data_IF_995207457319
#
_entry.id   IF_995207457319
#
_cell.length_a   1.000
_cell.length_b   1.000
_cell.length_c   1.000
_cell.angle_alpha   90.00
_cell.angle_beta   90.00
_cell.angle_gamma   90.00
#
_symmetry.space_group_name_H-M   'P 1'
#
loop_
_entity.id
_entity.type
_entity.pdbx_description
1 polymer ?
#
# COMPACT_ATOMS: atom_id res chain seq x y z
N UNK A 1 -40.82 -5.34 -38.88
CA UNK A 1 -40.39 -6.95 -39.42
C UNK A 1 -38.71 -6.75 -40.07
N UNK A 2 -37.74 -6.89 -38.67
CA UNK A 2 -36.95 -8.39 -39.26
C UNK A 2 -35.75 -8.30 -40.01
N UNK A 3 -34.44 -8.25 -40.37
CA UNK A 3 -33.88 -8.62 -39.03
C UNK A 3 -32.50 -8.80 -39.64
N UNK A 4 -31.10 -8.92 -38.85
CA UNK A 4 -29.76 -9.18 -40.04
C UNK A 4 -28.85 -8.70 -38.86
N UNK A 5 -28.61 -9.42 -38.23
CA UNK A 5 -27.20 -9.91 -36.94
C UNK A 5 -26.50 -11.21 -37.74
N UNK A 6 -25.46 -10.88 -37.95
CA UNK A 6 -24.28 -12.10 -38.59
C UNK A 6 -23.27 -12.40 -37.51
N UNK A 7 -23.49 -14.10 -36.87
CA UNK A 7 -22.68 -14.05 -36.33
C UNK A 7 -21.55 -14.64 -36.86
N UNK A 8 -20.39 -15.09 -36.29
CA UNK A 8 -19.30 -15.63 -36.86
C UNK A 8 -19.18 -17.11 -36.57
N UNK A 9 -19.17 -18.21 -37.81
CA UNK A 9 -19.25 -19.74 -37.98
C UNK A 9 -18.41 -20.14 -36.79
N UNK A 10 -18.99 -21.11 -36.60
CA UNK A 10 -18.05 -22.69 -35.80
C UNK A 10 -17.65 -23.15 -37.57
N UNK A 11 -16.14 -24.10 -37.41
CA UNK A 11 -15.78 -25.61 -38.13
C UNK A 11 -16.87 -25.92 -37.95
N UNK A 12 -16.73 -26.98 -38.81
CA UNK A 12 -17.75 -28.27 -39.12
C UNK A 12 -17.17 -29.33 -37.79
N UNK A 13 -18.31 -30.29 -37.87
CA UNK A 13 -17.89 -31.76 -37.10
C UNK A 13 -18.44 -32.51 -38.39
N UNK A 14 -16.74 -33.48 -37.99
CA UNK A 14 -16.98 -34.66 -39.00
C UNK A 14 -16.84 -35.71 -37.71
N UNK A 15 -17.66 -36.41 -37.82
CA UNK A 15 -18.22 -37.84 -37.85
C UNK A 15 -17.72 -39.08 -39.06
N UNK A 16 -17.15 -39.87 -39.37
CA UNK A 16 -16.89 -40.82 -38.15
C UNK A 16 -15.75 -42.03 -38.81
N UNK A 17 -15.06 -42.09 -38.52
CA UNK A 17 -14.56 -44.45 -38.83
C UNK A 17 -13.10 -44.33 -38.21
N UNK A 18 -13.91 -45.76 -36.82
CA UNK A 18 -12.74 -46.85 -36.57
C UNK A 18 -11.88 -47.39 -36.98
N UNK A 19 -10.98 -47.56 -36.20
CA UNK A 19 -9.56 -48.05 -36.26
C UNK A 19 -8.69 -48.13 -34.90
N UNK A 20 -8.57 -49.14 -34.51
CA UNK A 20 -8.17 -49.49 -32.96
C UNK A 20 -6.67 -49.61 -33.63
N UNK A 21 -5.85 -49.72 -32.35
CA UNK A 21 -4.44 -50.22 -31.57
C UNK A 21 -3.24 -49.19 -31.67
N UNK A 22 -2.89 -49.01 -30.21
CA UNK A 22 -1.35 -48.68 -30.03
C UNK A 22 -0.98 -47.46 -29.48
N UNK A 23 -0.82 -47.45 -28.13
CA UNK A 23 -0.33 -46.99 -26.65
C UNK A 23 0.83 -46.48 -27.33
N UNK A 24 1.37 -45.03 -27.12
CA UNK A 24 2.67 -44.71 -27.33
C UNK A 24 2.72 -43.14 -26.72
N UNK A 25 3.34 -43.06 -25.42
CA UNK A 25 2.81 -41.89 -24.60
C UNK A 25 3.92 -40.80 -25.73
N UNK A 26 3.53 -40.07 -26.05
CA UNK A 26 4.62 -38.58 -26.53
C UNK A 26 5.04 -37.54 -25.01
N UNK A 27 6.17 -38.58 -24.50
CA UNK A 27 6.72 -37.53 -23.66
C UNK A 27 7.07 -36.18 -24.15
N UNK A 28 6.10 -35.32 -23.60
CA UNK A 28 6.89 -33.60 -23.64
C UNK A 28 7.85 -33.40 -23.13
N UNK A 29 9.08 -32.97 -23.70
CA UNK A 29 10.29 -32.95 -23.29
C UNK A 29 10.84 -31.28 -22.74
N UNK A 30 10.58 -31.43 -21.41
CA UNK A 30 10.65 -29.45 -20.54
C UNK A 30 12.02 -28.82 -20.61
N UNK A 31 12.38 -28.61 -22.10
CA UNK A 31 13.90 -28.03 -22.25
C UNK A 31 13.49 -27.63 -23.64
N UNK A 32 12.89 -26.13 -23.48
CA UNK A 32 13.24 -24.93 -24.08
C UNK A 32 12.45 -23.67 -23.27
N UNK A 33 12.48 -22.89 -22.86
CA UNK A 33 11.54 -21.91 -22.48
C UNK A 33 12.79 -20.62 -21.83
N UNK A 34 13.53 -20.45 -22.78
CA UNK A 34 14.52 -19.17 -22.64
C UNK A 34 13.54 -17.85 -23.10
N UNK A 35 13.65 -17.07 -22.01
CA UNK A 35 13.08 -15.89 -21.83
C UNK A 35 12.44 -14.91 -22.01
N UNK A 36 11.12 -14.35 -21.34
CA UNK A 36 10.67 -13.38 -21.35
C UNK A 36 10.41 -12.72 -19.72
N UNK A 37 11.37 -11.91 -19.47
CA UNK A 37 11.17 -11.44 -17.48
C UNK A 37 9.66 -10.88 -17.67
N UNK A 38 9.16 -12.35 -16.86
CA UNK A 38 7.89 -11.78 -15.98
C UNK A 38 7.92 -12.48 -14.84
N UNK A 39 8.84 -11.87 -14.15
CA UNK A 39 8.15 -12.53 -12.09
C UNK A 39 6.71 -12.45 -12.13
N UNK A 40 6.11 -12.36 -12.74
CA UNK A 40 4.58 -11.84 -12.67
C UNK A 40 3.53 -12.91 -12.76
N UNK A 41 3.17 -13.57 -11.90
CA UNK A 41 2.00 -14.52 -11.23
C UNK A 41 1.14 -14.69 -12.63
N UNK A 42 1.52 -16.27 -13.14
CA UNK A 42 0.68 -17.11 -13.75
C UNK A 42 -0.82 -17.30 -13.35
N UNK A 43 -1.55 -16.35 -14.19
CA UNK A 43 -2.72 -17.36 -14.01
C UNK A 43 -2.67 -18.77 -14.34
N UNK A 44 -3.27 -19.77 -12.75
CA UNK A 44 -3.46 -20.75 -13.09
C UNK A 44 -2.18 -21.53 -12.59
N UNK A 45 -1.75 -21.67 -11.64
CA UNK A 45 -0.83 -22.35 -10.42
C UNK A 45 -2.15 -22.92 -9.16
N UNK A 46 -1.87 -23.95 -9.03
CA UNK A 46 -2.36 -24.52 -7.56
C UNK A 46 -1.99 -23.66 -6.57
N UNK A 47 -3.09 -23.81 -5.77
CA UNK A 47 -3.04 -23.44 -4.41
C UNK A 47 -1.90 -23.90 -3.56
N UNK A 48 -1.44 -23.29 -2.43
CA UNK A 48 -0.26 -23.86 -1.60
C UNK A 48 -1.34 -25.60 -1.20
N UNK A 49 -0.66 -26.41 -1.93
CA UNK A 49 -0.36 -27.74 -1.74
C UNK A 49 -0.17 -28.37 0.21
N UNK A 50 -0.49 -29.47 0.57
CA UNK A 50 -0.21 -30.00 2.12
C UNK A 50 1.03 -29.93 2.43
N UNK A 51 1.90 -29.06 3.65
CA UNK A 51 3.06 -29.07 3.59
C UNK A 51 3.01 -30.12 5.21
N UNK A 52 4.20 -31.46 4.63
CA UNK A 52 3.96 -32.40 5.24
C UNK A 52 5.19 -32.46 5.99
N UNK A 53 6.33 -31.62 5.73
CA UNK A 53 8.04 -31.22 6.35
C UNK A 53 8.22 -30.16 7.17
N UNK A 54 9.66 -30.02 7.77
CA UNK A 54 9.88 -28.94 8.12
C UNK A 54 10.59 -27.81 6.79
N UNK A 55 10.90 -28.62 5.77
CA UNK A 55 12.12 -28.63 4.78
C UNK A 55 10.78 -27.25 3.78
N UNK A 56 9.91 -28.02 3.40
CA UNK A 56 8.32 -27.83 2.61
C UNK A 56 7.77 -26.92 3.51
N UNK A 57 7.96 -26.59 4.55
CA UNK A 57 7.49 -25.35 5.42
C UNK A 57 8.30 -23.91 5.67
N UNK A 58 9.94 -24.17 5.31
CA UNK A 58 10.55 -22.94 4.88
C UNK A 58 10.58 -22.65 3.65
N UNK A 59 10.49 -23.68 2.93
CA UNK A 59 10.63 -23.83 1.28
C UNK A 59 9.21 -22.55 0.88
N UNK A 60 8.22 -22.95 1.37
CA UNK A 60 6.82 -22.32 1.07
C UNK A 60 7.39 -20.86 2.26
N UNK A 61 7.53 -20.73 3.28
CA UNK A 61 7.48 -19.51 3.68
C UNK A 61 8.34 -18.32 2.70
N UNK A 62 9.82 -18.89 2.79
CA UNK A 62 10.56 -18.20 1.49
C UNK A 62 9.90 -17.70 0.44
N UNK A 63 9.26 -18.78 -0.48
CA UNK A 63 8.62 -18.06 -1.20
C UNK A 63 7.51 -16.79 -1.08
N UNK A 64 7.10 -17.43 0.03
CA UNK A 64 6.01 -15.99 0.10
C UNK A 64 6.54 -14.93 0.70
N UNK A 65 7.43 -14.67 1.33
CA UNK A 65 8.47 -13.85 1.64
C UNK A 65 9.07 -13.11 0.59
N UNK A 66 9.37 -13.34 -0.03
CA UNK A 66 9.97 -13.24 -1.72
C UNK A 66 9.02 -11.84 -2.33
N UNK A 67 7.34 -12.54 -2.40
CA UNK A 67 6.17 -12.28 -3.03
C UNK A 67 5.67 -11.38 -2.18
N UNK A 68 5.88 -11.19 -0.63
CA UNK A 68 5.09 -10.38 -0.42
C UNK A 68 6.34 -9.14 -0.43
N UNK A 69 7.72 -9.33 -0.19
CA UNK A 69 8.54 -8.05 0.11
C UNK A 69 8.53 -7.81 -1.74
N UNK A 70 8.78 -8.25 -2.18
CA UNK A 70 8.48 -7.40 -4.15
C UNK A 70 7.70 -6.87 -4.00
N UNK A 71 6.76 -6.75 -3.48
CA UNK A 71 5.55 -5.47 -3.29
C UNK A 71 5.74 -4.46 -2.04
N UNK A 72 6.15 -4.86 -0.65
CA UNK A 72 6.76 -4.11 -0.01
C UNK A 72 7.27 -3.13 0.08
N UNK A 73 8.61 -3.56 -0.55
CA UNK A 73 9.67 -2.98 -0.42
C UNK A 73 9.34 -1.50 -1.54
N UNK A 74 8.77 -1.38 -3.07
CA UNK A 74 8.57 -0.84 -3.56
C UNK A 74 7.62 0.16 -2.94
N UNK A 75 6.03 -0.14 -2.17
CA UNK A 75 4.89 0.56 -2.03
C UNK A 75 6.04 1.57 -0.34
N UNK A 76 6.71 0.52 0.39
CA UNK A 76 7.54 1.19 1.68
C UNK A 76 8.40 2.64 1.09
N UNK A 77 9.25 2.64 -0.03
CA UNK A 77 9.61 3.24 -0.51
C UNK A 77 8.66 4.52 -0.99
N UNK A 78 7.82 4.17 -2.26
CA UNK A 78 6.90 5.48 -1.83
C UNK A 78 6.15 6.14 -0.64
N UNK A 79 5.61 5.41 -0.05
CA UNK A 79 4.87 6.23 1.51
C UNK A 79 6.09 7.11 1.92
N UNK A 80 6.95 6.27 2.39
CA UNK A 80 8.18 7.26 2.81
C UNK A 80 8.75 8.91 2.00
N UNK A 81 8.48 8.53 0.80
CA UNK A 81 8.76 9.61 0.06
C UNK A 81 7.87 10.73 -0.07
N UNK A 82 6.79 10.17 0.09
CA UNK A 82 5.24 11.05 0.28
C UNK A 82 5.66 11.87 1.14
N UNK A 83 5.47 10.69 2.30
CA UNK A 83 5.85 11.79 3.80
C UNK A 83 6.89 12.69 3.88
N UNK A 84 8.48 12.44 3.50
CA UNK A 84 9.19 13.66 3.21
C UNK A 84 9.13 14.96 2.59
N UNK A 85 8.14 14.20 1.15
CA UNK A 85 7.90 15.52 0.26
C UNK A 85 7.61 16.56 1.33
N UNK A 86 5.99 16.17 2.11
CA UNK A 86 5.31 16.88 3.10
C UNK A 86 5.65 17.66 4.19
N UNK A 87 6.71 16.75 4.65
CA UNK A 87 7.42 16.49 6.02
C UNK A 87 8.65 18.13 5.57
N UNK A 88 9.27 17.73 4.90
CA UNK A 88 10.60 19.08 4.27
C UNK A 88 10.43 20.65 3.92
N UNK A 89 8.98 20.80 3.17
CA UNK A 89 8.45 22.32 3.36
C UNK A 89 8.09 22.74 4.77
N UNK A 90 7.47 22.24 5.73
CA UNK A 90 7.19 22.26 7.07
C UNK A 90 8.20 22.75 7.77
N UNK A 91 9.50 21.85 7.54
CA UNK A 91 10.79 22.12 8.71
C UNK A 91 11.72 23.26 8.30
N UNK A 92 11.32 23.49 6.98
CA UNK A 92 12.41 24.46 6.15
C UNK A 92 11.71 25.76 6.57
N UNK A 93 10.33 26.23 7.08
CA UNK A 93 9.57 27.32 7.24
C UNK A 93 9.17 27.51 8.56
N UNK A 94 9.98 26.79 9.65
CA UNK A 94 9.94 27.02 11.05
C UNK A 94 9.00 26.99 11.51
N UNK A 95 7.59 26.32 12.21
CA UNK A 95 6.66 26.79 13.29
C UNK A 95 5.72 27.54 12.40
N UNK A 96 5.86 27.83 10.83
CA UNK A 96 4.97 29.04 10.48
C UNK A 96 3.53 28.51 10.44
N UNK A 97 2.75 29.18 11.28
CA UNK A 97 0.91 29.10 11.40
C UNK A 97 -0.02 28.37 10.43
N UNK A 98 -0.34 27.23 10.48
CA UNK A 98 -1.55 26.92 10.58
C UNK A 98 -2.36 27.52 9.53
N UNK A 99 -2.43 28.76 8.86
CA UNK A 99 -2.68 28.92 7.68
C UNK A 99 -2.24 28.56 6.61
N UNK A 100 -0.74 28.81 6.35
CA UNK A 100 -0.02 27.72 5.16
C UNK A 100 -0.51 26.56 4.61
N UNK A 101 -0.46 25.72 5.63
CA UNK A 101 -0.76 24.68 6.31
C UNK A 101 -2.37 24.29 4.84
N UNK A 102 -3.07 24.84 5.71
CA UNK A 102 -4.95 25.06 4.94
C UNK A 102 -4.98 25.83 3.56
N UNK A 103 -3.74 26.57 3.22
CA UNK A 103 -4.02 27.22 2.18
C UNK A 103 -3.15 25.76 1.20
N UNK A 104 -2.35 25.23 1.56
CA UNK A 104 -1.53 23.81 0.61
C UNK A 104 -2.96 22.69 1.07
N UNK A 105 -3.70 22.75 1.33
CA UNK A 105 -4.82 21.78 1.87
C UNK A 105 -5.99 21.84 0.92
N UNK A 106 -6.26 23.15 0.76
CA UNK A 106 -7.75 23.58 -0.21
C UNK A 106 -7.56 22.92 -1.63
N UNK A 107 -6.57 23.71 -2.12
CA UNK A 107 -6.10 22.94 -3.88
C UNK A 107 -5.32 21.37 -3.72
N UNK A 108 -4.70 20.91 -3.03
CA UNK A 108 -4.31 19.54 -3.12
C UNK A 108 -5.47 18.66 -2.72
N UNK A 109 -6.29 18.41 -2.53
CA UNK A 109 -7.49 17.64 -2.61
C UNK A 109 -7.81 16.97 -3.94
N UNK A 110 -8.15 17.60 -4.89
CA UNK A 110 -8.71 16.60 -6.11
C UNK A 110 -7.43 16.11 -6.62
N UNK A 111 -6.53 16.75 -6.90
CA UNK A 111 -4.92 16.35 -7.22
C UNK A 111 -4.37 15.06 -6.62
N UNK A 112 -4.45 15.02 -5.20
CA UNK A 112 -3.92 13.88 -4.71
C UNK A 112 -5.39 12.40 -4.40
N UNK A 113 -6.81 13.10 -4.53
CA UNK A 113 -7.64 12.30 -5.20
C UNK A 113 -7.09 11.65 -6.88
N UNK A 114 -6.99 12.11 -7.57
CA UNK A 114 -6.30 11.64 -9.06
C UNK A 114 -5.28 10.83 -8.41
N UNK A 115 -4.01 11.21 -7.91
CA UNK A 115 -2.59 10.29 -7.89
C UNK A 115 -2.97 9.12 -6.78
N UNK A 116 -3.94 9.12 -6.14
CA UNK A 116 -4.63 8.14 -5.27
C UNK A 116 -5.21 6.47 -6.17
N UNK A 117 -6.24 7.51 -6.78
CA UNK A 117 -6.80 6.60 -7.79
C UNK A 117 -6.04 6.02 -8.82
N UNK A 118 -5.35 6.33 -9.44
CA UNK A 118 -4.19 6.10 -10.38
C UNK A 118 -3.02 4.47 -9.60
N UNK A 119 -2.71 5.77 -8.22
CA UNK A 119 -2.04 4.84 -7.58
C UNK A 119 -2.63 3.06 -7.24
N UNK A 120 -3.65 3.16 -6.79
CA UNK A 120 -4.35 2.16 -6.83
C UNK A 120 -4.87 1.48 -7.98
N UNK A 121 -4.94 1.87 -9.00
CA UNK A 121 -5.19 0.80 -10.14
C UNK A 121 -3.52 0.09 -10.59
N UNK A 122 -3.07 1.07 -9.83
CA UNK A 122 -1.42 0.41 -10.72
C UNK A 122 -0.83 -0.70 -8.98
N UNK A 123 -2.06 -0.61 -8.46
CA UNK A 123 -1.62 -1.49 -7.08
C UNK A 123 -2.66 -2.62 -7.37
N UNK A 124 -3.49 -2.66 -7.88
CA UNK A 124 -4.03 -3.80 -8.55
C UNK A 124 -3.69 -4.62 -9.91
N UNK A 125 -2.82 -3.93 -10.22
CA UNK A 125 -1.89 -4.57 -11.55
C UNK A 125 -0.82 -4.78 -11.22
N UNK A 126 -0.42 -4.70 -9.76
CA UNK A 126 1.10 -4.74 -9.38
C UNK A 126 2.23 -4.48 -10.00
N UNK A 127 2.05 -2.95 -10.73
CA UNK A 127 3.03 -2.40 -11.21
C UNK A 127 3.78 -1.71 -10.39
N UNK A 128 4.15 -2.08 -9.00
CA UNK A 128 4.86 -0.85 -7.95
C UNK A 128 6.12 -0.69 -8.27
N UNK A 129 6.89 -1.75 -8.83
CA UNK A 129 8.25 -1.25 -9.62
C UNK A 129 8.25 -0.15 -10.16
N UNK A 130 7.48 -0.10 -11.15
CA UNK A 130 6.96 1.11 -12.24
C UNK A 130 7.16 2.80 -11.13
N UNK A 131 5.92 2.46 -10.74
CA UNK A 131 5.68 3.74 -9.49
C UNK A 131 6.94 4.40 -8.54
N UNK A 132 7.53 3.01 -7.97
CA UNK A 132 8.78 3.57 -7.64
C UNK A 132 9.77 4.38 -7.94
N UNK A 133 10.25 3.53 -9.45
CA UNK A 133 10.87 4.40 -10.06
C UNK A 133 10.63 5.51 -10.80
N UNK A 134 9.13 6.35 -10.82
CA UNK A 134 8.49 7.47 -11.09
C UNK A 134 8.64 7.91 -10.09
N UNK A 135 8.28 7.85 -8.64
CA UNK A 135 8.80 8.40 -7.28
C UNK A 135 10.28 8.93 -7.29
N UNK A 136 10.82 7.74 -7.43
CA UNK A 136 12.30 8.30 -6.82
C UNK A 136 13.03 9.70 -8.56
N UNK A 137 12.47 9.22 -9.35
CA UNK A 137 12.66 10.31 -10.07
C UNK A 137 12.03 12.06 -9.78
N UNK A 138 10.72 11.67 -9.77
CA UNK A 138 10.15 12.58 -9.14
C UNK A 138 10.58 13.23 -7.56
N UNK A 139 11.23 12.75 -6.60
CA UNK A 139 11.79 13.37 -5.74
C UNK A 139 13.13 14.19 -6.10
N UNK A 140 14.16 13.53 -7.07
CA UNK A 140 15.33 14.15 -7.60
C UNK A 140 14.77 15.76 -7.99
N UNK A 141 13.56 15.25 -9.16
CA UNK A 141 13.02 16.87 -9.19
C UNK A 141 12.58 17.98 -8.50
N UNK A 142 11.62 16.81 -7.43
CA UNK A 142 11.60 17.74 -6.23
C UNK A 142 12.77 18.89 -5.28
N UNK A 143 13.26 17.88 -5.22
CA UNK A 143 14.50 18.35 -4.49
C UNK A 143 15.12 19.84 -5.09
N UNK A 144 15.38 19.39 -6.63
CA UNK A 144 15.57 20.45 -7.58
C UNK A 144 15.10 21.85 -7.11
N UNK A 145 13.76 21.57 -7.85
CA UNK A 145 12.46 22.60 -7.48
C UNK A 145 12.43 23.93 -5.99
N UNK A 146 12.62 23.23 -4.91
CA UNK A 146 12.49 23.19 -3.78
C UNK A 146 13.68 24.38 -3.51
N UNK A 147 15.06 23.58 -4.26
CA UNK A 147 16.33 24.71 -4.01
C UNK A 147 16.15 25.52 -4.71
N UNK A 148 15.59 25.73 -5.97
CA UNK A 148 15.50 26.78 -6.68
C UNK A 148 14.23 27.89 -6.58
N UNK A 149 13.25 27.44 -6.13
CA UNK A 149 12.39 28.16 -5.52
C UNK A 149 12.53 28.64 -4.36
N UNK A 150 12.78 27.75 -3.68
CA UNK A 150 13.02 28.52 -1.89
C UNK A 150 14.58 29.38 -1.41
N UNK A 151 15.15 28.69 -2.42
CA UNK A 151 16.77 29.25 -2.42
C UNK A 151 16.88 30.17 -3.08
N UNK A 152 16.97 30.12 -4.04
CA UNK A 152 17.76 30.65 -5.35
C UNK A 152 16.80 32.28 -5.75
N UNK A 153 15.67 31.88 -5.86
CA UNK A 153 14.48 32.83 -6.43
C UNK A 153 13.74 33.31 -5.16
N UNK A 154 14.11 32.70 -3.93
CA UNK A 154 13.90 33.45 -2.63
C UNK A 154 12.12 33.39 -2.13
N UNK A 155 11.56 32.58 -3.03
CA UNK A 155 10.11 32.38 -3.04
C UNK A 155 9.54 32.31 -1.71
N UNK A 156 10.60 31.20 -0.69
CA UNK A 156 9.89 31.58 1.03
C UNK A 156 9.04 29.99 0.93
N UNK A 157 7.88 30.38 1.52
CA UNK A 157 6.85 29.38 1.80
C UNK A 157 6.15 29.33 0.72
N UNK A 158 5.77 29.97 -0.12
CA UNK A 158 4.65 30.10 -1.60
C UNK A 158 5.98 29.41 -2.21
N UNK A 159 7.02 29.74 -2.12
CA UNK A 159 7.85 28.31 -3.11
C UNK A 159 7.90 27.18 -2.75
N UNK A 160 7.39 26.83 -1.97
CA UNK A 160 7.57 25.49 -0.70
C UNK A 160 6.23 24.95 -1.32
N UNK A 161 4.77 25.87 -1.48
CA UNK A 161 3.78 25.34 -1.57
C UNK A 161 3.75 25.28 -3.15
N UNK A 162 3.88 25.88 -4.09
CA UNK A 162 4.50 25.76 -5.40
C UNK A 162 5.09 24.16 -6.23
N UNK A 163 6.18 24.02 -5.26
CA UNK A 163 6.95 22.84 -5.24
C UNK A 163 6.37 21.29 -5.46
N UNK A 164 5.64 21.60 -4.14
CA UNK A 164 4.48 20.50 -3.79
C UNK A 164 3.50 20.18 -4.61
N UNK A 165 2.77 21.30 -5.32
CA UNK A 165 1.84 21.44 -6.41
C UNK A 165 2.12 20.85 -7.53
N UNK A 166 3.81 21.27 -8.30
CA UNK A 166 4.17 20.55 -9.42
C UNK A 166 4.17 19.05 -8.68
N UNK A 167 4.92 18.59 -7.35
CA UNK A 167 5.35 17.50 -7.84
C UNK A 167 4.07 15.81 -7.33
N UNK A 168 2.61 17.23 -7.50
CA UNK A 168 1.81 16.22 -7.16
C UNK A 168 1.05 15.99 -8.87
N UNK A 169 0.98 17.11 -9.67
CA UNK A 169 0.77 17.00 -10.86
C UNK A 169 1.96 15.99 -11.93
N UNK A 170 3.12 16.51 -11.76
CA UNK A 170 3.85 15.52 -12.32
C UNK A 170 4.29 14.08 -11.80
N UNK A 171 3.41 13.99 -10.90
CA UNK A 171 3.04 12.18 -10.20
C UNK A 171 1.77 12.23 -11.32
N UNK A 172 0.40 12.58 -11.36
CA UNK A 172 -0.31 12.33 -12.15
C UNK A 172 -0.04 12.05 -13.10
N UNK A 173 0.92 13.06 -13.75
CA UNK A 173 0.97 13.15 -15.50
C UNK A 173 1.88 11.79 -15.97
N UNK A 174 2.79 11.58 -14.48
CA UNK A 174 4.13 9.97 -15.41
C UNK A 174 3.24 8.74 -14.84
N UNK A 175 2.49 9.17 -13.77
CA UNK A 175 1.73 7.37 -13.63
C UNK A 175 0.79 7.12 -14.43
N UNK A 176 -0.17 8.30 -15.05
CA UNK A 176 -1.29 8.30 -16.16
C UNK A 176 -0.29 8.18 -17.47
N UNK A 177 0.76 8.57 -17.74
CA UNK A 177 1.14 8.29 -18.98
C UNK A 177 1.84 6.97 -19.19
N UNK A 178 2.35 6.06 -17.62
CA UNK A 178 2.74 4.71 -17.54
C UNK A 178 1.61 3.57 -17.90
N UNK A 179 0.30 4.57 -17.33
CA UNK A 179 -0.90 3.24 -17.57
C UNK A 179 -1.45 3.49 -19.34
N UNK A 180 -1.31 4.79 -20.04
CA UNK A 180 -1.67 5.12 -21.03
C UNK A 180 -1.02 4.30 -22.30
N UNK A 181 0.59 4.24 -21.73
CA UNK A 181 1.56 4.02 -22.55
C UNK A 181 1.57 2.39 -23.25
N UNK A 182 0.72 1.57 -22.91
CA UNK A 182 0.35 0.38 -23.02
C UNK A 182 0.51 -1.06 -22.29
N UNK A 183 1.41 -0.23 -20.77
CA UNK A 183 1.94 -1.18 -19.93
C UNK A 183 0.77 -1.88 -19.43
N UNK A 184 -0.27 -1.32 -19.07
CA UNK A 184 -1.26 -2.08 -18.13
C UNK A 184 -2.70 -2.62 -19.54
N UNK A 185 -2.57 -2.53 -20.57
CA UNK A 185 -3.16 -3.00 -22.00
C UNK A 185 -4.73 -3.43 -21.87
N UNK A 186 -4.23 -5.16 -20.85
CA UNK A 186 -5.51 -6.03 -20.55
C UNK A 186 -6.50 -5.22 -19.56
N UNK A 187 -5.96 -4.16 -18.32
CA UNK A 187 -7.24 -3.68 -18.16
C UNK A 187 -7.40 -2.11 -18.19
N UNK A 188 -6.61 -2.11 -18.53
CA UNK A 188 -7.09 0.07 -19.34
C UNK A 188 -8.07 -0.15 -20.42
N UNK A 189 -9.41 -0.01 -20.42
CA UNK A 189 -9.86 0.03 -21.69
C UNK A 189 -10.34 1.32 -22.04
N UNK A 190 -9.78 2.16 -21.53
CA UNK A 190 -9.51 3.85 -21.90
C UNK A 190 -10.72 4.46 -21.17
N UNK A 191 -10.68 5.89 -21.03
CA UNK A 191 -11.99 6.48 -20.57
C UNK A 191 -13.04 5.95 -20.78
N UNK A 192 -14.24 5.51 -19.75
CA UNK A 192 -15.42 5.60 -20.22
C UNK A 192 -16.79 5.97 -19.09
N UNK A 193 -17.90 6.72 -19.19
CA UNK A 193 -19.06 6.58 -18.24
C UNK A 193 -19.07 6.37 -17.52
N UNK A 194 -18.95 4.57 -18.12
CA UNK A 194 -19.29 3.83 -16.98
C UNK A 194 -18.50 3.37 -15.62
N UNK A 195 -17.46 4.72 -15.90
CA UNK A 195 -16.68 4.63 -14.30
C UNK A 195 -17.84 5.19 -13.54
N UNK A 196 -18.98 5.72 -13.66
CA UNK A 196 -19.91 6.98 -12.95
C UNK A 196 -21.19 5.88 -12.38
N UNK A 197 -21.10 4.39 -12.80
CA UNK A 197 -21.65 3.62 -12.56
C UNK A 197 -21.77 3.06 -11.23
N UNK A 198 -22.48 2.91 -10.02
CA UNK A 198 -22.31 2.42 -8.71
C UNK A 198 -21.65 3.16 -7.92
N UNK A 199 -21.21 4.72 -8.06
CA UNK A 199 -20.67 5.66 -7.22
C UNK A 199 -21.32 5.75 -5.75
N UNK A 200 -22.97 5.17 -5.78
CA UNK A 200 -23.40 5.73 -4.34
C UNK A 200 -22.90 4.56 -3.00
N UNK A 201 -22.56 3.59 -3.67
CA UNK A 201 -22.59 2.18 -3.00
C UNK A 201 -20.49 2.40 -2.56
N UNK A 202 -20.16 2.84 -3.27
CA UNK A 202 -18.44 3.63 -3.51
C UNK A 202 -18.28 4.53 -2.41
N UNK A 203 -19.30 5.58 -2.19
CA UNK A 203 -19.11 6.67 -1.23
C UNK A 203 -19.87 6.18 0.08
N UNK A 204 -20.66 5.70 0.21
CA UNK A 204 -21.47 4.94 1.47
C UNK A 204 -20.14 4.21 1.84
N UNK A 205 -18.95 3.38 1.43
CA UNK A 205 -18.04 2.69 1.90
C UNK A 205 -16.97 3.72 1.96
N UNK A 206 -16.61 5.02 1.10
CA UNK A 206 -15.54 5.45 1.38
C UNK A 206 -15.95 6.17 2.83
N UNK A 207 -17.18 6.62 3.10
CA UNK A 207 -17.47 7.38 4.34
C UNK A 207 -17.37 6.77 5.58
N UNK A 208 -17.09 5.36 5.59
CA UNK A 208 -16.73 4.82 6.55
C UNK A 208 -15.23 4.77 6.81
N UNK A 209 -14.57 5.03 5.62
CA UNK A 209 -13.17 5.29 5.88
C UNK A 209 -12.72 6.19 6.09
N UNK A 210 -13.24 7.21 5.60
CA UNK A 210 -12.81 8.94 5.85
C UNK A 210 -13.30 9.44 7.23
N UNK A 211 -14.35 8.55 7.72
CA UNK A 211 -14.51 9.06 9.38
C UNK A 211 -13.68 8.20 10.32
N UNK A 212 -13.31 6.89 10.13
CA UNK A 212 -12.04 6.35 10.36
C UNK A 212 -10.57 7.35 10.58
N UNK A 213 -10.40 7.71 9.23
CA UNK A 213 -9.35 8.09 8.93
C UNK A 213 -9.07 9.80 9.70
N UNK A 214 -10.26 10.38 9.23
CA UNK A 214 -10.64 12.14 10.20
C UNK A 214 -10.28 11.93 11.75
N UNK A 215 -10.75 10.76 12.36
CA UNK A 215 -10.85 10.42 13.76
C UNK A 215 -9.32 10.41 14.41
N UNK A 216 -8.68 9.18 13.57
CA UNK A 216 -7.01 9.79 13.56
C UNK A 216 -6.46 10.77 13.92
N UNK A 217 -6.73 11.87 12.85
CA UNK A 217 -5.80 12.49 12.66
C UNK A 217 -6.38 13.94 13.61
N UNK A 218 -7.68 14.20 14.24
CA UNK A 218 -8.09 15.06 15.36
C UNK A 218 -7.96 14.29 16.67
N UNK A 219 -7.53 12.91 16.73
CA UNK A 219 -7.09 12.21 18.13
C UNK A 219 -5.38 13.13 17.82
N UNK A 220 -4.73 13.50 17.01
CA UNK A 220 -3.33 14.16 16.94
C UNK A 220 -3.08 15.46 17.21
N UNK A 221 -4.38 15.97 16.79
CA UNK A 221 -4.52 17.65 16.89
C UNK A 221 -5.00 17.61 18.00
N UNK A 222 -6.01 16.73 18.82
CA UNK A 222 -5.91 17.43 20.23
C UNK A 222 -4.93 16.65 20.93
N UNK A 223 -4.09 15.83 21.00
CA UNK A 223 -2.84 15.65 21.52
C UNK A 223 -2.03 17.21 21.82
N UNK A 224 -1.68 17.63 20.45
CA UNK A 224 -0.95 18.87 20.09
C UNK A 224 -1.50 19.84 20.74
N UNK A 225 -2.88 20.20 21.02
CA UNK A 225 -3.70 21.56 21.66
C UNK A 225 -3.39 21.16 23.09
N UNK A 226 -4.06 19.41 23.78
CA UNK A 226 -3.23 19.38 25.17
C UNK A 226 -2.12 20.07 25.47
N UNK A 227 -1.25 19.34 25.05
CA UNK A 227 0.12 19.72 25.20
C UNK A 227 0.38 21.47 25.44
N UNK A 228 -0.11 22.07 24.51
CA UNK A 228 -0.22 23.25 24.60
C UNK A 228 -0.82 24.10 26.04
N UNK A 229 -1.37 23.24 26.71
CA UNK A 229 -2.28 23.74 27.47
C UNK A 229 -1.35 23.60 28.92
N UNK A 230 -0.26 22.55 28.77
CA UNK A 230 1.15 22.68 29.93
C UNK A 230 1.53 23.96 30.00
N UNK A 231 2.23 23.85 31.51
CA UNK A 231 3.10 24.61 31.91
C UNK A 231 4.02 25.40 31.43
N UNK A 232 5.15 24.36 30.62
CA UNK A 232 5.94 24.34 29.97
C UNK A 232 5.65 24.25 28.41
N UNK A 233 4.67 24.76 27.81
CA UNK A 233 3.84 24.71 26.47
C UNK A 233 5.02 24.42 25.66
N UNK A 234 5.87 24.90 25.34
CA UNK A 234 6.79 25.37 23.85
C UNK A 234 7.57 23.77 24.26
N UNK A 235 8.24 23.77 25.40
CA UNK A 235 8.84 22.33 25.60
C UNK A 235 8.18 21.26 25.20
N UNK A 236 6.93 21.08 25.31
CA UNK A 236 6.28 20.08 25.67
C UNK A 236 5.61 19.64 24.17
N UNK A 237 5.19 20.74 23.29
CA UNK A 237 4.67 20.44 22.13
C UNK A 237 5.83 20.09 21.19
N UNK A 238 7.05 20.86 21.13
CA UNK A 238 8.08 20.94 20.63
C UNK A 238 8.67 19.20 20.58
N UNK A 239 8.94 18.93 21.82
CA UNK A 239 9.24 16.60 22.39
C UNK A 239 8.05 16.12 21.78
N UNK A 240 6.79 16.47 21.79
CA UNK A 240 5.78 15.62 20.61
C UNK A 240 5.62 16.04 19.56
N UNK A 241 6.10 16.48 19.12
CA UNK A 241 6.15 17.27 17.50
C UNK A 241 7.08 16.10 17.15
N UNK A 242 8.70 15.88 18.16
CA UNK A 242 9.36 15.52 17.41
C UNK A 242 9.34 13.14 17.80
N UNK A 243 8.56 13.44 18.86
CA UNK A 243 7.58 11.65 18.98
C UNK A 243 7.18 11.51 17.87
N UNK A 244 6.17 12.54 17.59
CA UNK A 244 5.07 12.15 16.18
C UNK A 244 5.38 12.16 14.89
N UNK A 245 6.52 12.72 14.79
CA UNK A 245 7.25 12.57 13.43
C UNK A 245 7.90 11.66 13.39
N UNK A 246 8.89 11.11 13.87
CA UNK A 246 9.44 9.38 14.48
C UNK A 246 8.48 8.54 14.40
N UNK A 247 7.14 9.07 14.77
CA UNK A 247 6.22 7.73 14.77
C UNK A 247 5.80 7.81 13.34
N UNK A 248 5.64 9.06 12.90
CA UNK A 248 4.79 8.76 11.21
C UNK A 248 5.63 7.86 10.04
N UNK A 249 7.12 8.57 10.38
CA UNK A 249 7.99 7.69 9.45
C UNK A 249 7.83 6.59 9.87
N UNK A 250 7.82 5.97 11.23
CA UNK A 250 7.97 4.50 11.35
C UNK A 250 6.54 3.63 10.89
N UNK A 251 5.34 4.98 10.87
CA UNK A 251 4.15 4.36 10.18
C UNK A 251 4.30 4.27 9.02
N UNK A 252 4.94 5.16 7.83
CA UNK A 252 4.92 4.51 6.36
C UNK A 252 5.16 3.55 5.76
N UNK A 253 6.50 2.54 6.68
CA UNK A 253 6.66 1.13 6.90
C UNK A 253 5.33 0.31 7.01
N UNK A 254 4.98 0.13 7.79
CA UNK A 254 3.84 -0.06 8.46
C UNK A 254 2.54 -0.21 7.45
N UNK A 255 2.71 0.84 6.66
CA UNK A 255 1.45 1.33 5.74
C UNK A 255 1.63 0.67 4.07
N UNK A 256 3.25 0.89 4.00
CA UNK A 256 3.81 0.18 2.79
C UNK A 256 3.35 -1.54 2.79
N UNK A 257 3.84 -2.03 4.09
CA UNK A 257 3.73 -3.20 4.34
C UNK A 257 2.14 -3.89 4.42
N UNK A 258 1.38 -3.23 4.58
CA UNK A 258 0.05 -3.38 4.78
C UNK A 258 -0.88 -3.03 3.35
N UNK A 259 -0.24 -2.46 2.54
CA UNK A 259 -0.69 -1.94 0.91
C UNK A 259 -0.19 -3.20 0.35
N UNK A 260 0.88 -3.79 0.46
CA UNK A 260 1.21 -4.57 -0.01
C UNK A 260 0.88 -6.11 -0.17
N UNK A 261 0.45 -6.17 1.61
CA UNK A 261 -0.65 -7.27 1.31
C UNK A 261 -1.55 -7.27 1.58
N UNK A 262 -2.71 -6.18 1.51
CA UNK A 262 -3.53 -6.03 0.65
C UNK A 262 -3.92 -6.55 -1.08
N UNK A 263 -2.69 -5.61 -1.87
CA UNK A 263 -2.66 -6.08 -2.68
C UNK A 263 -2.66 -7.36 -3.03
N UNK A 264 -1.91 -8.13 -2.31
CA UNK A 264 -1.41 -9.96 -2.30
C UNK A 264 -2.65 -10.45 -2.17
N UNK A 265 -3.62 -10.11 -0.99
CA UNK A 265 -4.53 -11.23 -0.36
C UNK A 265 -5.17 -10.84 -1.81
N UNK A 266 -5.80 -9.40 -1.76
CA UNK A 266 -6.70 -9.12 -2.90
C UNK A 266 -6.62 -10.26 -4.09
N UNK A 267 -5.32 -10.33 -4.70
CA UNK A 267 -5.20 -11.32 -5.69
C UNK A 267 -4.85 -12.81 -5.70
N UNK A 268 -4.75 -12.98 -4.37
CA UNK A 268 -4.97 -14.82 -4.41
C UNK A 268 -6.46 -15.36 -3.71
N UNK A 269 -7.38 -14.02 -3.11
CA UNK A 269 -8.64 -14.21 -2.77
C UNK A 269 -9.54 -14.32 -4.25
N UNK A 270 -9.22 -13.45 -5.36
CA UNK A 270 -9.58 -12.72 -6.94
C UNK A 270 -9.18 -14.26 -7.59
N UNK A 271 -8.56 -15.35 -7.36
CA UNK A 271 -7.64 -16.38 -7.44
C UNK A 271 -8.49 -17.70 -7.19
N UNK A 272 -9.08 -17.59 -6.06
CA UNK A 272 -9.59 -18.72 -5.89
C UNK A 272 -8.90 -19.75 -4.91
N UNK A 273 -7.49 -18.87 -3.74
CA UNK A 273 -6.34 -19.64 -3.46
C UNK A 273 -6.23 -19.12 -1.74
N UNK A 274 -7.48 -19.84 -1.05
CA UNK A 274 -7.83 -19.80 0.40
C UNK A 274 -6.65 -19.55 0.88
N UNK A 275 -5.75 -20.74 1.02
CA UNK A 275 -4.41 -20.66 1.87
C UNK A 275 -3.39 -19.64 1.57
N UNK A 276 -3.50 -19.95 0.53
CA UNK A 276 -2.16 -18.54 -0.20
C UNK A 276 -2.55 -17.20 0.89
N UNK A 277 -4.00 -17.02 0.45
CA UNK A 277 -4.60 -15.97 0.94
C UNK A 277 -4.35 -15.82 2.97
N UNK A 278 -4.77 -16.81 3.41
CA UNK A 278 -4.07 -16.76 4.85
C UNK A 278 -2.68 -16.60 5.17
N UNK A 279 -2.09 -17.38 4.54
CA UNK A 279 -0.41 -17.50 4.29
C UNK A 279 -0.44 -16.34 3.97
N UNK A 280 -0.33 -15.28 3.06
CA UNK A 280 0.33 -14.07 2.67
C UNK A 280 -0.06 -12.96 3.66
N UNK A 281 -1.42 -12.82 4.48
CA UNK A 281 -1.50 -12.05 5.52
C UNK A 281 -0.64 -12.44 7.13
N UNK A 282 -0.85 -14.08 7.06
CA UNK A 282 0.26 -14.41 8.60
C UNK A 282 1.44 -13.64 8.36
N UNK A 283 2.22 -13.94 6.98
CA UNK A 283 3.36 -13.75 7.12
C UNK A 283 3.94 -12.27 6.58
N UNK A 284 2.54 -11.59 6.38
CA UNK A 284 2.99 -9.93 6.58
C UNK A 284 2.59 -9.65 7.96
N UNK A 285 1.69 -9.51 8.89
CA UNK A 285 1.48 -9.71 9.82
C UNK A 285 2.91 -9.69 10.85
N UNK A 286 3.34 -10.85 10.74
CA UNK A 286 5.15 -11.44 11.32
C UNK A 286 5.63 -10.91 10.73
N UNK A 287 6.13 -10.37 9.62
CA UNK A 287 7.06 -9.58 8.94
C UNK A 287 6.81 -8.05 9.53
N UNK A 288 5.91 -7.41 9.70
CA UNK A 288 5.47 -6.15 10.27
C UNK A 288 5.72 -6.13 11.62
N UNK A 289 5.35 -7.12 12.04
CA UNK A 289 5.99 -6.71 13.84
C UNK A 289 7.48 -7.66 13.93
N UNK A 290 7.77 -7.91 13.59
CA UNK A 290 9.48 -7.83 13.37
C UNK A 290 9.73 -7.15 12.64
N UNK A 291 9.55 -6.31 12.28
CA UNK A 291 10.12 -4.85 11.79
C UNK A 291 9.98 -3.61 12.77
N UNK A 292 8.68 -3.88 13.14
CA UNK A 292 8.17 -2.96 14.28
C UNK A 292 9.15 -2.95 15.96
N UNK A 293 9.55 -3.95 16.05
CA UNK A 293 10.19 -4.38 17.14
C UNK A 293 11.34 -3.89 16.66
N UNK A 294 12.05 -4.04 15.83
CA UNK A 294 13.55 -3.91 15.54
C UNK A 294 13.71 -2.09 15.56
N UNK A 295 12.75 -1.52 14.68
CA UNK A 295 12.43 -0.16 15.02
C UNK A 295 12.36 0.64 16.43
N UNK A 296 11.56 0.19 17.04
CA UNK A 296 11.34 0.35 18.81
C UNK A 296 12.95 -0.21 19.56
N UNK A 297 13.56 -1.10 19.42
CA UNK A 297 14.66 -1.63 20.01
C UNK A 297 15.56 -0.56 19.55
N UNK A 298 16.15 -0.27 18.33
CA UNK A 298 16.87 1.20 17.69
C UNK A 298 16.51 2.44 17.96
N UNK A 299 15.37 2.79 18.31
CA UNK A 299 14.85 3.69 18.95
C UNK A 299 15.33 3.81 20.55
N UNK A 300 14.96 2.86 20.96
CA UNK A 300 15.52 2.64 22.49
C UNK A 300 16.80 2.65 23.25
N UNK A 301 17.79 1.94 22.23
CA UNK A 301 19.18 2.08 22.06
C UNK A 301 19.97 3.40 22.21
N UNK A 302 19.01 3.86 21.21
CA UNK A 302 19.58 5.49 20.99
C UNK A 302 18.91 6.51 21.58
N UNK A 303 18.16 6.55 22.34
CA UNK A 303 17.21 6.96 23.36
C UNK A 303 18.30 8.43 23.84
N UNK A 304 19.52 8.33 24.29
CA UNK A 304 20.58 9.33 24.62
C UNK A 304 20.71 9.79 24.01
N UNK A 305 20.60 9.53 22.57
CA UNK A 305 21.51 10.82 21.21
C UNK A 305 20.75 10.85 20.10
N UNK A 306 19.54 10.38 19.52
CA UNK A 306 18.53 10.90 18.64
C UNK A 306 17.69 12.10 19.41
N UNK A 307 17.53 12.24 20.49
CA UNK A 307 16.83 13.78 20.73
C UNK A 307 17.79 15.27 20.22
N UNK A 308 19.08 14.76 20.41
CA UNK A 308 20.05 16.09 19.67
C UNK A 308 19.87 16.14 18.74
N UNK A 309 20.38 15.43 17.41
CA UNK A 309 19.70 15.24 16.45
C UNK A 309 18.44 16.74 15.94
N UNK A 310 17.35 16.73 16.50
CA UNK A 310 16.24 17.17 16.41
C UNK A 310 15.94 18.86 17.18
N UNK A 311 16.64 19.31 18.24
CA UNK A 311 16.76 20.28 19.03
C UNK A 311 18.23 20.21 19.55
N UNK A 312 18.34 21.54 19.70
CA UNK A 312 19.67 22.32 20.58
C UNK A 312 19.05 22.96 22.22
N UNK A 313 17.89 22.58 22.24
CA UNK A 313 17.44 22.78 23.79
C UNK A 313 17.55 21.31 24.41
N UNK A 314 18.16 21.97 25.51
CA UNK A 314 18.29 20.58 26.30
C UNK A 314 17.42 19.77 27.40
N UNK A 315 16.08 20.91 27.41
CA UNK A 315 14.85 20.59 28.30
C UNK A 315 13.97 20.07 27.63
N UNK A 316 14.10 20.25 25.89
CA UNK A 316 13.46 19.47 24.84
C UNK A 316 14.07 18.03 24.64
N UNK A 317 15.49 17.98 25.06
CA UNK A 317 15.68 16.57 24.57
C UNK A 317 15.44 15.68 25.72
N UNK A 318 15.38 15.83 26.91
CA UNK A 318 14.96 15.58 28.48
C UNK A 318 13.93 15.08 28.21
N UNK A 319 12.92 15.89 28.11
CA UNK A 319 11.59 15.46 27.85
C UNK A 319 11.33 14.46 26.42
N UNK A 320 11.84 14.49 25.81
CA UNK A 320 12.41 13.95 24.23
C UNK A 320 12.85 11.95 25.29
N UNK A 321 13.77 11.74 25.54
CA UNK A 321 14.08 10.71 26.45
C UNK A 321 13.41 10.20 27.48
N UNK A 322 12.38 11.29 28.27
CA UNK A 322 11.47 10.25 29.33
C UNK A 322 10.53 9.74 27.87
N UNK A 323 9.90 10.42 26.81
CA UNK A 323 8.74 10.34 26.19
C UNK A 323 9.57 8.80 25.31
N UNK A 324 10.04 8.41 25.06
CA UNK A 324 11.48 7.46 24.17
C UNK A 324 10.60 5.92 24.38
N UNK A 325 10.50 5.47 25.31
CA UNK A 325 9.73 4.29 25.70
C UNK A 325 8.33 4.32 25.56
N UNK A 326 7.83 5.17 25.46
CA UNK A 326 6.35 5.16 25.48
C UNK A 326 6.78 5.04 23.50
N UNK A 327 7.41 6.38 23.18
CA UNK A 327 7.18 6.94 21.71
C UNK A 327 7.35 4.72 21.00
N UNK A 328 8.35 3.72 21.30
CA UNK A 328 8.72 2.82 21.05
C UNK A 328 7.49 1.96 21.51
N UNK A 329 7.16 1.61 22.33
CA UNK A 329 5.81 0.88 22.35
C UNK A 329 4.65 1.59 21.28
N UNK A 330 3.94 2.62 21.20
CA UNK A 330 3.32 3.25 20.43
C UNK A 330 3.81 2.65 18.97
N UNK A 331 5.53 2.79 18.42
CA UNK A 331 5.81 2.41 16.83
C UNK A 331 5.17 0.97 16.56
N UNK A 332 5.60 -0.44 17.84
CA UNK A 332 5.33 -1.77 17.86
C UNK A 332 3.90 -2.18 17.52
N UNK A 333 3.05 -1.16 18.47
CA UNK A 333 1.68 -1.10 18.24
C UNK A 333 1.05 -0.96 17.16
N UNK A 334 1.69 0.57 16.45
CA UNK A 334 1.09 0.81 15.60
C UNK A 334 1.73 0.11 13.85
N UNK A 335 2.96 -0.59 13.74
CA UNK A 335 3.41 -1.49 13.13
C UNK A 335 2.35 -2.54 12.49
N UNK A 336 1.58 -3.49 13.41
CA UNK A 336 1.00 -4.33 13.53
C UNK A 336 -0.32 -4.05 13.34
N UNK A 337 -1.12 -3.17 14.23
CA UNK A 337 -2.99 -2.55 13.87
C UNK A 337 -2.99 -2.21 12.45
N UNK A 338 -2.19 -1.29 11.60
CA UNK A 338 -2.50 -1.61 10.10
C UNK A 338 -3.17 -2.81 9.04
N UNK A 339 -1.77 -3.67 9.43
CA UNK A 339 -1.93 -4.65 8.81
C UNK A 339 -2.86 -5.61 9.20
N UNK A 340 -3.60 -5.48 10.57
CA UNK A 340 -4.79 -6.61 10.92
C UNK A 340 -6.07 -6.23 10.63
N UNK A 341 -5.83 -4.66 10.17
CA UNK A 341 -7.12 -4.23 9.81
C UNK A 341 -7.43 -4.14 8.23
N UNK A 342 -6.54 -4.25 7.71
CA UNK A 342 -6.34 -4.78 5.70
C UNK A 342 -6.80 -6.29 5.87
N UNK A 343 -6.31 -7.02 7.44
CA UNK A 343 -6.46 -8.41 7.29
C UNK A 343 -8.13 -9.09 7.66
N UNK A 344 -8.93 -7.57 7.91
CA UNK A 344 -10.29 -8.21 8.01
C UNK A 344 -11.23 -8.85 6.92
N UNK A 345 -10.77 -8.51 5.28
CA UNK A 345 -11.34 -9.01 4.50
C UNK A 345 -11.01 -10.58 4.09
N UNK A 346 -9.69 -11.00 4.65
CA UNK A 346 -9.48 -12.47 4.63
C UNK A 346 -10.30 -13.08 6.24
N UNK A 347 -10.61 -13.10 6.79
CA UNK A 347 -11.33 -13.05 8.06
C UNK A 347 -12.84 -13.48 7.51
N UNK A 348 -13.47 -12.39 6.54
CA UNK A 348 -14.56 -12.27 5.58
C UNK A 348 -14.64 -13.59 4.70
N UNK A 349 -13.43 -13.38 4.30
CA UNK A 349 -13.14 -14.88 3.00
C UNK A 349 -13.30 -16.14 4.33
N UNK A 350 -12.65 -16.28 4.92
CA UNK A 350 -12.46 -17.15 5.71
C UNK A 350 -14.27 -18.29 6.15
N UNK A 351 -14.71 -16.78 6.64
CA UNK A 351 -16.39 -16.93 7.22
C UNK A 351 -16.96 -17.48 5.94
N UNK A 352 -16.82 -16.36 4.83
CA UNK A 352 -17.60 -16.70 3.84
C UNK A 352 -17.07 -18.85 3.18
N UNK A 353 -16.15 -18.69 2.86
CA UNK A 353 -15.55 -20.22 3.17
C UNK A 353 -15.83 -21.55 4.06
N UNK A 354 -16.25 -20.54 5.33
CA UNK A 354 -16.95 -21.46 6.28
C UNK A 354 -18.28 -22.06 5.90
N UNK A 355 -19.05 -20.65 5.77
CA UNK A 355 -20.16 -20.52 5.33
C UNK A 355 -20.91 -21.59 4.22
N UNK A 356 -20.03 -21.28 3.17
CA UNK A 356 -19.89 -22.48 1.83
C UNK A 356 -19.36 -23.54 2.06
N UNK A 357 -18.45 -24.12 2.53
CA UNK A 357 -17.61 -25.05 2.45
C UNK A 357 -18.05 -26.39 3.67
N UNK A 358 -19.02 -25.71 5.00
CA UNK A 358 -18.65 -26.43 5.74
C UNK A 358 -19.34 -27.90 5.56
N UNK A 359 -18.62 -28.95 5.81
CA UNK A 359 -19.06 -30.60 6.20
C UNK A 359 -20.55 -30.33 6.63
N UNK A 360 -21.44 -30.37 6.42
CA UNK A 360 -22.79 -30.75 7.29
C UNK A 360 -23.80 -30.09 7.05
N UNK A 361 -24.35 -28.70 6.02
CA UNK A 361 -25.85 -28.23 6.13
C UNK A 361 -26.60 -28.41 4.62
N UNK A 362 -25.60 -29.22 3.81
CA UNK A 362 -26.32 -28.87 2.19
C UNK A 362 -27.19 -30.80 2.30
N UNK A 363 -27.20 -31.75 2.80
CA UNK A 363 -27.41 -32.80 2.71
C UNK A 363 -28.90 -33.24 3.45
N UNK A 364 -29.51 -32.28 4.08
CA UNK A 364 -30.62 -32.74 4.89
C UNK A 364 -32.00 -31.62 3.96
N UNK A 365 -32.03 -31.15 3.17
CA UNK A 365 -33.60 -30.69 2.48
C UNK A 365 -33.68 -31.11 1.66
N UNK A 366 -32.69 -32.13 0.51
CA UNK A 366 -33.50 -33.05 -0.63
C UNK A 366 -33.93 -34.29 -0.45
N UNK A 367 -34.66 -34.53 0.70
CA UNK A 367 -34.61 -35.85 1.07
C UNK A 367 -36.26 -35.89 2.37
N UNK A 368 -37.20 -34.85 1.83
CA UNK A 368 -38.31 -34.57 2.28
C UNK A 368 -39.72 -34.28 1.12
#
# INVERSE_FOLDING_TARGET
>A
MEKGAEQPLLPPQSEDRSGDNGSEAHEENPRNSHASGGLFFAHGTEDIGPINDTGGLVRVLWSELKKVWSLAGPLVFIYICQYLVNAVPIAFCGHVSTLAQAALSLGGTVVTGIVYGIMRFLMAQSKLMAMSVITAVLIAIHIFICWLLMLRLGWGLIGAAVALDIFWWLSVVAQLGYVVSGSCRPAWGGFSLKAFQDLWEFARLSLASALMLCLELWYYVALIFIAGYLKDAEVSVSALSICINISEIALMVAVGILAATSVRVSNELGAGHPRATVFAATVSIVSSAFIGLAISAVIMALRDVYPSLFSDDSSVQDVVKELTPLLAVSIFINSIQPVLGGNMAGDAVREHLTDHYSPGHGLQSELE
#
